data_IF_585620759762
#
_entry.id   IF_585620759762
#
_cell.length_a   1.000
_cell.length_b   1.000
_cell.length_c   1.000
_cell.angle_alpha   90.00
_cell.angle_beta   90.00
_cell.angle_gamma   90.00
#
_symmetry.space_group_name_H-M   'P 1'
#
loop_
_entity.id
_entity.type
_entity.pdbx_description
1 polymer ?
#
# COMPACT_ATOMS: atom_id res chain seq x y z
N UNK A 1 0.30 -1.22 4.53
CA UNK A 1 -1.03 -1.84 5.44
C UNK A 1 -1.75 -1.81 4.95
N UNK A 2 -2.76 -2.44 4.60
CA UNK A 2 -4.21 -2.42 4.04
C UNK A 2 -4.86 -1.17 3.97
N UNK A 3 -4.91 0.34 3.71
CA UNK A 3 -5.52 1.08 3.95
C UNK A 3 -4.51 2.10 3.98
N UNK A 4 -3.71 2.27 3.47
CA UNK A 4 -2.56 3.57 3.59
C UNK A 4 -2.93 5.04 3.06
N UNK A 5 -2.18 5.93 4.42
CA UNK A 5 -2.62 7.03 4.27
C UNK A 5 -1.39 8.06 3.32
N UNK A 6 -1.99 8.89 2.13
CA UNK A 6 -0.40 9.14 1.12
C UNK A 6 -0.67 10.80 0.97
N UNK A 7 0.58 11.44 2.07
CA UNK A 7 0.50 12.75 2.29
C UNK A 7 1.15 12.85 0.86
N UNK A 8 0.35 13.95 -0.01
CA UNK A 8 1.44 14.67 -1.48
C UNK A 8 1.92 16.01 -0.49
N UNK A 9 3.06 16.16 -0.78
CA UNK A 9 3.58 17.71 -0.48
C UNK A 9 3.36 18.51 -1.92
N UNK A 10 2.54 19.10 -2.34
CA UNK A 10 1.57 18.97 -3.73
C UNK A 10 0.38 19.85 -3.39
N UNK A 11 0.46 20.88 -4.09
CA UNK A 11 -0.91 22.05 -3.98
C UNK A 11 -1.32 22.12 -5.42
N UNK A 12 -2.41 22.60 -6.13
CA UNK A 12 -3.02 22.74 -7.44
C UNK A 12 -2.65 21.99 -8.04
N UNK A 13 -2.19 20.70 -8.24
CA UNK A 13 -1.00 20.12 -8.85
C UNK A 13 0.19 20.09 -9.02
N UNK A 14 0.94 20.84 -8.39
CA UNK A 14 2.02 20.94 -8.15
C UNK A 14 2.81 20.48 -6.89
N UNK A 15 3.77 20.26 -7.09
CA UNK A 15 5.27 20.14 -5.99
C UNK A 15 5.01 21.47 -5.14
N UNK A 16 4.62 21.40 -4.00
CA UNK A 16 4.93 23.11 -2.93
C UNK A 16 6.69 23.47 -2.99
N UNK A 17 7.05 24.37 -3.31
CA UNK A 17 8.10 25.22 -3.66
C UNK A 17 9.03 25.07 -2.24
N UNK A 18 8.08 24.91 -0.79
CA UNK A 18 8.76 24.24 0.35
C UNK A 18 8.73 23.23 0.62
N UNK A 19 8.80 22.39 -0.21
CA UNK A 19 8.11 21.09 -0.15
C UNK A 19 9.34 20.24 0.94
N UNK A 20 10.97 20.81 0.56
CA UNK A 20 11.55 20.00 1.66
C UNK A 20 11.41 20.22 3.19
N UNK A 21 10.76 21.41 3.50
CA UNK A 21 10.67 22.56 5.07
C UNK A 21 9.63 21.55 5.32
N UNK A 22 8.76 21.02 4.51
CA UNK A 22 7.13 20.47 5.06
C UNK A 22 7.18 19.03 4.99
N UNK A 23 8.54 18.50 4.93
CA UNK A 23 8.59 17.24 4.75
C UNK A 23 9.30 16.45 6.23
N UNK A 24 10.19 17.64 6.99
CA UNK A 24 10.11 17.51 8.41
C UNK A 24 8.81 18.03 9.06
N UNK A 25 7.83 18.45 9.35
CA UNK A 25 7.18 18.55 10.40
C UNK A 25 5.82 17.59 9.75
N UNK A 26 5.88 16.70 8.43
CA UNK A 26 5.08 16.14 8.25
C UNK A 26 5.71 14.47 8.98
N UNK A 27 6.85 14.52 8.63
CA UNK A 27 7.66 13.09 9.47
C UNK A 27 7.58 13.37 11.12
N UNK A 28 7.37 14.37 11.55
CA UNK A 28 6.91 14.82 12.88
C UNK A 28 5.53 14.37 12.73
N UNK A 29 4.76 14.66 12.34
CA UNK A 29 3.00 13.84 12.24
C UNK A 29 2.96 12.92 12.27
N UNK A 30 4.30 11.90 12.12
CA UNK A 30 4.32 10.61 11.99
C UNK A 30 4.17 9.40 10.64
N UNK A 31 3.92 10.37 9.28
CA UNK A 31 3.55 9.85 8.10
C UNK A 31 4.70 8.99 7.26
N UNK A 32 4.52 8.03 6.92
CA UNK A 32 5.80 7.45 6.33
C UNK A 32 5.30 6.94 4.90
N UNK A 33 4.29 7.94 4.09
CA UNK A 33 3.61 7.62 2.87
C UNK A 33 3.63 8.80 2.12
N UNK A 34 4.58 9.18 1.25
CA UNK A 34 4.81 10.61 1.02
C UNK A 34 5.02 11.04 -0.39
N UNK A 35 4.13 11.75 -1.07
CA UNK A 35 3.93 11.76 -2.45
C UNK A 35 4.79 13.33 -2.68
N UNK A 36 5.00 13.60 -4.12
CA UNK A 36 4.70 14.57 -4.48
C UNK A 36 5.07 14.60 -6.32
N UNK A 37 4.66 15.39 -7.23
CA UNK A 37 4.47 15.31 -8.45
C UNK A 37 5.63 15.87 -9.34
N UNK A 38 5.72 15.42 -10.46
CA UNK A 38 7.21 15.99 -11.40
C UNK A 38 7.44 17.43 -11.61
N UNK A 39 6.21 17.68 -11.55
CA UNK A 39 6.10 19.73 -11.79
C UNK A 39 6.04 20.27 -10.40
N UNK A 40 6.42 21.46 -10.57
CA UNK A 40 6.60 22.34 -9.37
C UNK A 40 7.96 23.01 -9.08
N UNK A 41 9.01 22.01 -8.96
CA UNK A 41 10.28 22.07 -7.95
C UNK A 41 11.52 21.90 -9.62
N UNK A 42 12.43 22.18 -9.72
CA UNK A 42 13.74 21.66 -10.30
C UNK A 42 13.75 20.39 -10.01
N UNK A 43 14.22 19.52 -11.11
CA UNK A 43 15.02 17.83 -11.04
C UNK A 43 15.47 17.96 -10.39
N UNK A 44 16.66 18.45 -9.65
CA UNK A 44 17.46 18.50 -8.25
C UNK A 44 17.09 18.75 -7.38
N UNK A 45 15.95 19.73 -6.94
CA UNK A 45 15.09 19.34 -5.72
C UNK A 45 14.30 18.06 -5.33
N UNK A 46 13.83 17.47 -6.26
CA UNK A 46 12.83 16.66 -6.37
C UNK A 46 13.59 15.45 -5.95
N UNK A 47 15.19 15.51 -6.40
CA UNK A 47 15.68 14.41 -6.51
C UNK A 47 16.06 14.40 -5.07
N UNK A 48 16.60 15.63 -4.43
CA UNK A 48 16.65 15.74 -3.01
C UNK A 48 15.56 15.43 -1.81
N UNK A 49 14.55 15.94 -2.33
CA UNK A 49 13.14 15.40 -1.79
C UNK A 49 12.77 13.83 -1.81
N UNK A 50 13.19 12.90 -2.72
CA UNK A 50 12.90 11.77 -2.57
C UNK A 50 14.34 10.95 -1.75
N UNK A 51 15.63 11.35 -1.81
CA UNK A 51 16.43 10.45 -1.00
C UNK A 51 16.09 10.95 0.01
N UNK A 52 15.33 12.11 0.88
CA UNK A 52 15.13 12.71 2.07
C UNK A 52 14.22 11.94 2.70
N UNK A 53 13.15 11.47 1.91
CA UNK A 53 11.84 10.90 2.39
C UNK A 53 12.69 8.98 2.50
N UNK A 54 13.58 8.63 1.13
CA UNK A 54 13.72 7.58 2.06
C UNK A 54 14.50 7.47 3.21
N UNK A 55 15.90 8.35 3.01
CA UNK A 55 16.49 8.71 4.20
C UNK A 55 16.17 8.80 5.77
N UNK A 56 14.45 9.21 6.04
CA UNK A 56 13.69 9.19 6.77
C UNK A 56 13.05 7.74 6.73
N UNK A 57 13.55 6.84 6.16
CA UNK A 57 12.79 5.19 6.33
C UNK A 57 10.74 5.48 5.63
N UNK A 58 10.55 6.61 5.18
CA UNK A 58 9.25 6.58 4.64
C UNK A 58 9.21 6.02 3.02
N UNK A 59 8.05 5.90 2.79
CA UNK A 59 7.87 5.27 1.14
C UNK A 59 7.54 6.54 0.40
N UNK A 60 8.32 6.69 -0.52
CA UNK A 60 8.28 7.92 -1.74
C UNK A 60 7.34 7.63 -3.11
N UNK A 61 6.50 8.74 -3.35
CA UNK A 61 5.96 8.74 -4.95
C UNK A 61 5.94 10.22 -5.09
N UNK A 62 5.93 9.33 -6.51
CA UNK A 62 5.97 10.31 -7.45
C UNK A 62 4.76 10.32 -8.53
N UNK A 63 3.92 11.39 -8.59
CA UNK A 63 2.45 11.43 -9.13
C UNK A 63 3.00 11.80 -10.74
N UNK A 64 2.31 11.33 -11.55
CA UNK A 64 2.19 12.13 -13.10
C UNK A 64 1.36 12.75 -13.26
N UNK A 65 1.35 14.13 -13.43
CA UNK A 65 -0.28 14.53 -14.12
C UNK A 65 0.02 15.20 -15.62
N UNK A 66 0.82 14.90 -16.26
CA UNK A 66 1.20 14.90 -17.80
C UNK A 66 -0.15 14.32 -18.52
N UNK A 67 -1.13 14.82 -19.51
CA UNK A 67 -1.30 14.21 -20.51
C UNK A 67 -0.82 14.10 -21.77
N UNK A 68 0.17 14.58 -22.08
CA UNK A 68 0.51 14.45 -23.23
C UNK A 68 2.57 12.94 -23.31
N UNK A 69 2.28 12.39 -24.54
CA UNK A 69 2.69 11.31 -24.45
C UNK A 69 4.40 11.54 -24.17
N UNK A 70 4.66 12.55 -24.40
CA UNK A 70 6.32 12.48 -24.39
C UNK A 70 6.73 13.13 -22.78
N UNK A 71 5.83 13.70 -22.06
CA UNK A 71 6.51 14.51 -20.93
C UNK A 71 5.80 13.02 -19.98
N UNK A 72 5.11 12.30 -20.08
CA UNK A 72 4.36 11.34 -19.52
C UNK A 72 5.50 10.33 -19.23
N UNK A 73 6.32 10.08 -20.54
CA UNK A 73 7.37 9.28 -20.47
C UNK A 73 8.70 9.62 -19.78
N UNK A 74 8.76 10.73 -20.01
CA UNK A 74 9.76 11.70 -18.86
C UNK A 74 9.78 11.45 -17.72
N UNK A 75 8.19 11.54 -17.15
CA UNK A 75 7.52 11.75 -15.93
C UNK A 75 8.52 10.28 -15.36
N UNK A 76 7.95 9.60 -16.18
CA UNK A 76 8.18 7.72 -16.37
C UNK A 76 10.19 7.81 -16.09
N UNK A 77 10.58 8.07 -16.80
CA UNK A 77 12.13 8.12 -16.79
C UNK A 77 12.84 9.04 -15.46
N UNK A 78 12.16 9.91 -15.05
CA UNK A 78 12.56 10.69 -13.79
C UNK A 78 12.34 9.78 -12.65
N UNK A 79 11.06 9.09 -12.19
CA UNK A 79 10.76 8.22 -11.53
C UNK A 79 11.91 7.69 -11.26
N UNK A 80 11.68 6.45 -11.99
CA UNK A 80 13.24 5.64 -12.04
C UNK A 80 14.76 6.12 -11.82
N UNK A 81 14.78 7.52 -12.42
CA UNK A 81 16.38 8.14 -11.94
C UNK A 81 16.00 8.70 -10.69
N UNK A 82 15.04 9.09 -10.25
CA UNK A 82 14.74 9.66 -8.70
C UNK A 82 14.93 8.44 -8.02
N UNK A 83 14.73 7.11 -8.34
CA UNK A 83 14.82 5.96 -7.19
C UNK A 83 13.74 5.75 -6.12
N UNK A 84 12.39 6.56 -6.79
CA UNK A 84 11.03 6.56 -6.23
C UNK A 84 10.17 5.21 -5.89
N UNK A 85 10.21 4.99 -4.86
CA UNK A 85 9.22 3.43 -4.44
C UNK A 85 7.66 3.37 -5.00
N UNK A 86 7.36 4.34 -5.63
CA UNK A 86 5.88 4.03 -6.73
C UNK A 86 5.82 5.53 -7.57
N UNK A 87 5.73 5.25 -9.01
CA UNK A 87 4.96 6.09 -9.54
C UNK A 87 3.40 5.58 -9.61
N UNK A 88 2.94 6.72 -10.02
CA UNK A 88 1.38 6.86 -9.59
C UNK A 88 0.96 7.68 -10.51
N UNK A 89 -0.39 7.79 -11.56
CA UNK A 89 -0.65 7.82 -12.21
C UNK A 89 -0.24 8.15 -13.80
N UNK A 90 -0.49 8.51 -15.07
CA UNK A 90 -0.06 8.12 -16.28
C UNK A 90 -1.45 7.49 -17.09
N UNK A 91 -1.81 7.38 -18.29
CA UNK A 91 -2.83 6.80 -19.15
C UNK A 91 -2.54 6.10 -20.05
N UNK A 92 -0.64 5.65 -20.34
CA UNK A 92 -0.58 4.87 -21.61
C UNK A 92 -0.13 3.68 -20.49
N UNK A 93 -0.18 2.87 -19.81
CA UNK A 93 0.75 2.15 -18.79
C UNK A 93 1.47 0.89 -19.95
N UNK A 94 1.34 0.90 -20.87
CA UNK A 94 2.00 -0.15 -21.60
C UNK A 94 3.17 0.19 -22.34
N UNK A 95 3.67 1.81 -22.45
CA UNK A 95 4.37 2.56 -22.67
C UNK A 95 5.68 2.67 -21.54
N UNK A 96 4.70 3.27 -20.44
CA UNK A 96 5.04 3.91 -19.53
C UNK A 96 6.36 2.28 -18.79
N UNK A 97 5.28 0.92 -18.31
CA UNK A 97 6.24 -0.26 -18.57
C UNK A 97 7.00 -0.73 -19.21
N UNK A 98 6.85 -0.11 -20.31
CA UNK A 98 8.43 -0.82 -20.81
C UNK A 98 9.08 0.65 -20.80
N UNK A 99 9.20 1.62 -20.09
CA UNK A 99 10.31 2.68 -19.51
C UNK A 99 11.13 1.75 -17.72
N UNK A 100 9.86 1.69 -16.96
CA UNK A 100 9.94 1.28 -15.64
C UNK A 100 9.86 -0.65 -15.66
N UNK A 101 9.91 -0.89 -16.40
CA UNK A 101 10.35 -2.74 -16.16
C UNK A 101 11.66 -2.99 -15.88
N UNK A 102 12.43 -2.36 -15.63
CA UNK A 102 13.72 -2.97 -15.56
C UNK A 102 14.08 -2.03 -14.10
N UNK A 103 12.93 -1.42 -13.48
CA UNK A 103 14.29 -0.75 -12.06
C UNK A 103 12.71 -1.61 -10.93
N UNK A 104 12.63 -1.51 -9.96
CA UNK A 104 12.26 -1.62 -8.82
C UNK A 104 10.76 -1.00 -8.59
N UNK A 105 10.88 0.08 -8.98
CA UNK A 105 9.35 0.88 -8.68
C UNK A 105 8.38 0.03 -9.34
N UNK A 106 7.05 0.67 -7.94
CA UNK A 106 6.02 0.18 -8.42
C UNK A 106 4.88 0.98 -9.13
N UNK A 107 4.53 0.64 -10.00
CA UNK A 107 3.55 1.50 -10.76
C UNK A 107 1.97 1.26 -10.68
N UNK A 108 1.27 2.43 -10.79
CA UNK A 108 0.01 2.89 -10.82
C UNK A 108 -0.56 3.55 -11.64
N UNK A 109 -1.36 2.91 -12.32
CA UNK A 109 -1.27 3.95 -13.91
C UNK A 109 -3.00 4.15 -13.30
N UNK A 110 -3.78 5.39 -13.98
CA UNK A 110 -4.93 5.97 -14.22
C UNK A 110 -6.15 4.95 -14.72
N UNK A 111 -7.02 4.34 -14.15
CA UNK A 111 -7.47 3.58 -15.29
C UNK A 111 -8.63 4.35 -15.78
N UNK A 112 -9.79 3.99 -17.39
CA UNK A 112 -10.30 5.36 -17.51
C UNK A 112 -9.63 6.54 -18.20
N UNK A 113 -10.68 7.34 -18.92
CA UNK A 113 -10.70 8.05 -19.85
C UNK A 113 -10.13 9.35 -19.36
N UNK A 114 -8.48 9.92 -18.90
CA UNK A 114 -8.47 11.43 -18.14
C UNK A 114 -8.39 12.40 -19.07
N UNK A 115 -8.77 13.13 -18.75
CA UNK A 115 -8.59 14.59 -19.64
C UNK A 115 -9.07 15.80 -18.47
N UNK A 116 -8.14 17.18 -19.20
CA UNK A 116 -7.66 18.36 -18.65
C UNK A 116 -7.14 18.41 -17.45
N UNK A 117 -6.49 19.49 -17.07
CA UNK A 117 -6.00 20.13 -15.89
C UNK A 117 -6.54 21.00 -14.93
N UNK A 118 -6.89 20.69 -13.95
CA UNK A 118 -7.02 19.71 -13.15
C UNK A 118 -7.75 18.40 -13.90
N UNK A 119 -7.52 17.04 -13.65
CA UNK A 119 -7.67 15.64 -14.00
C UNK A 119 -9.04 16.10 -13.97
N UNK A 120 -9.62 14.81 -14.82
CA UNK A 120 -11.42 14.87 -14.95
C UNK A 120 -11.32 13.30 -15.50
N UNK A 121 -11.66 12.48 -14.73
CA UNK A 121 -12.21 11.40 -15.27
C UNK A 121 -13.50 10.80 -15.92
N UNK A 122 -13.30 10.47 -17.03
CA UNK A 122 -14.86 10.80 -17.71
C UNK A 122 -15.22 9.08 -18.36
N UNK A 123 -16.30 9.11 -19.06
CA UNK A 123 -17.15 7.93 -19.04
C UNK A 123 -18.13 7.31 -18.24
N UNK A 124 -18.55 6.39 -18.50
CA UNK A 124 -19.85 5.78 -17.62
C UNK A 124 -18.92 4.61 -16.71
N UNK A 125 -19.21 4.78 -15.88
CA UNK A 125 -18.47 3.35 -14.34
C UNK A 125 -17.96 2.21 -15.02
N UNK A 126 -19.24 1.16 -15.74
CA UNK A 126 -18.52 0.39 -16.38
C UNK A 126 -17.62 0.37 -17.48
N UNK A 127 -17.03 1.38 -18.32
CA UNK A 127 -16.17 1.34 -18.93
C UNK A 127 -14.96 1.79 -18.15
N UNK A 128 -15.01 2.31 -17.16
CA UNK A 128 -14.04 2.74 -15.97
C UNK A 128 -13.47 1.21 -15.70
N UNK A 129 -14.73 0.44 -15.01
CA UNK A 129 -13.84 -0.63 -14.55
C UNK A 129 -13.68 -1.83 -15.86
N UNK A 130 -13.75 -1.87 -17.07
CA UNK A 130 -13.02 -2.12 -17.84
C UNK A 130 -12.04 -2.01 -18.42
N UNK A 131 -11.52 -1.03 -18.14
CA UNK A 131 -10.11 -0.36 -18.66
C UNK A 131 -9.94 -0.18 -17.00
N UNK A 132 -10.03 -0.68 -15.98
CA UNK A 132 -9.36 -0.92 -14.70
C UNK A 132 -8.69 -2.76 -14.84
N UNK A 133 -9.66 -4.02 -15.45
CA UNK A 133 -9.63 -5.02 -15.80
C UNK A 133 -8.29 -4.83 -16.71
N UNK A 134 -8.63 -4.15 -17.61
CA UNK A 134 -6.98 -4.62 -18.78
C UNK A 134 -5.88 -4.14 -18.53
N UNK A 135 -5.84 -2.91 -18.00
CA UNK A 135 -5.06 -2.37 -17.28
C UNK A 135 -3.90 -2.88 -15.86
N UNK A 136 -4.89 -3.76 -14.70
CA UNK A 136 -4.50 -4.42 -14.39
C UNK A 136 -3.96 -5.84 -14.60
N UNK A 137 -4.17 -6.11 -15.89
CA UNK A 137 -3.74 -7.61 -16.14
C UNK A 137 -2.25 -7.32 -17.05
N UNK A 138 -2.15 -6.52 -16.98
CA UNK A 138 -0.16 -5.47 -17.84
C UNK A 138 0.54 -6.19 -16.30
N UNK A 139 1.46 -6.88 -17.07
CA UNK A 139 2.76 -7.46 -16.25
C UNK A 139 3.67 -5.59 -16.01
N UNK A 140 4.41 -5.99 -14.80
CA UNK A 140 4.79 -4.59 -14.38
C UNK A 140 3.95 -3.25 -13.85
N UNK A 141 2.64 -3.70 -14.16
CA UNK A 141 1.14 -2.55 -13.54
C UNK A 141 1.36 -3.62 -12.07
N UNK A 142 1.40 -3.05 -10.89
CA UNK A 142 1.58 -3.39 -9.59
C UNK A 142 0.41 -2.82 -8.69
N UNK A 143 -0.80 -2.01 -9.39
CA UNK A 143 -2.22 -1.56 -8.99
C UNK A 143 -2.70 -0.28 -9.77
N UNK A 144 -3.06 0.13 -9.17
CA UNK A 144 -4.58 1.18 -9.89
C UNK A 144 -4.44 2.49 -9.08
N UNK A 145 -4.14 3.88 -9.97
CA UNK A 145 -4.80 5.35 -9.13
C UNK A 145 -5.82 5.15 -9.79
N UNK A 146 -6.94 5.75 -8.71
CA UNK A 146 -8.15 6.07 -9.22
C UNK A 146 -8.68 7.64 -8.65
N UNK A 147 -9.16 7.80 -9.86
CA UNK A 147 -9.47 9.97 -9.51
C UNK A 147 -10.41 9.83 -9.20
N UNK A 148 -11.25 8.75 -8.07
CA UNK A 148 -12.79 8.95 -7.88
C UNK A 148 -13.12 9.96 -7.70
N UNK A 149 -12.62 11.32 -6.88
CA UNK A 149 -13.58 12.06 -6.87
C UNK A 149 -13.48 13.25 -7.89
N UNK A 150 -12.52 12.93 -9.01
CA UNK A 150 -12.55 13.47 -10.16
C UNK A 150 -13.64 13.02 -11.46
N UNK A 151 -14.94 12.04 -11.06
CA UNK A 151 -15.71 11.50 -11.78
C UNK A 151 -16.75 11.82 -11.58
N UNK A 152 -17.65 12.48 -12.33
CA UNK A 152 -19.12 12.98 -12.21
C UNK A 152 -20.15 11.79 -12.18
N UNK A 153 -20.18 10.95 -11.02
CA UNK A 153 -21.14 9.83 -10.78
C UNK A 153 -21.42 9.52 -9.26
N UNK A 154 -21.50 8.39 -9.42
CA UNK A 154 -21.52 7.69 -7.88
C UNK A 154 -19.94 7.25 -7.37
N UNK A 155 -20.01 7.53 -6.99
CA UNK A 155 -18.16 8.24 -6.78
C UNK A 155 -18.17 6.38 -5.15
N UNK A 156 -18.69 6.66 -4.71
CA UNK A 156 -18.42 5.14 -3.92
C UNK A 156 -19.11 3.76 -4.58
N UNK A 157 -19.86 3.68 -5.57
CA UNK A 157 -19.94 2.58 -6.54
C UNK A 157 -19.25 2.49 -7.17
N UNK A 158 -18.48 3.82 -7.54
CA UNK A 158 -17.19 3.42 -8.47
C UNK A 158 -15.81 2.81 -7.90
N UNK A 159 -15.65 3.37 -7.30
CA UNK A 159 -14.82 2.54 -6.24
C UNK A 159 -14.57 1.06 -5.71
N UNK A 160 -16.54 0.92 -5.01
CA UNK A 160 -16.55 -0.59 -5.05
C UNK A 160 -16.52 -1.57 -6.10
N UNK A 161 -16.75 -1.14 -7.79
CA UNK A 161 -16.42 -1.74 -8.18
C UNK A 161 -15.45 -1.82 -9.06
N UNK A 162 -14.48 -0.84 -9.27
CA UNK A 162 -13.33 -1.29 -9.44
C UNK A 162 -12.29 -2.00 -8.50
N UNK A 163 -12.68 -2.19 -7.10
CA UNK A 163 -11.88 -2.88 -6.05
C UNK A 163 -12.13 -4.15 -6.29
N UNK A 164 -13.66 -4.46 -6.66
CA UNK A 164 -13.97 -6.19 -6.94
C UNK A 164 -14.15 -6.37 -8.05
N UNK A 165 -13.21 -5.45 -9.01
CA UNK A 165 -13.11 -6.12 -10.40
C UNK A 165 -11.45 -6.49 -10.60
N UNK A 166 -10.27 -5.71 -10.04
CA UNK A 166 -9.38 -6.13 -10.01
C UNK A 166 -8.72 -6.68 -8.53
N UNK A 167 -7.53 -7.94 -8.63
CA UNK A 167 -6.80 -8.43 -7.75
C UNK A 167 -5.71 -7.46 -7.25
N UNK A 168 -5.12 -6.40 -8.00
CA UNK A 168 -4.36 -5.56 -7.65
C UNK A 168 -4.87 -4.49 -6.83
N UNK A 169 -4.57 -3.71 -5.96
CA UNK A 169 -4.45 -2.50 -4.95
C UNK A 169 -4.79 -1.24 -5.80
N UNK A 170 -6.16 -1.12 -5.55
CA UNK A 170 -6.11 0.58 -5.89
C UNK A 170 -6.13 1.51 -4.65
N UNK A 171 -5.13 2.36 -5.21
CA UNK A 171 -5.61 3.95 -4.51
C UNK A 171 -5.77 5.19 -5.15
N UNK A 172 -6.43 5.60 -4.06
CA UNK A 172 -7.78 6.87 -4.27
C UNK A 172 -7.02 7.46 -4.57
N UNK A 173 -7.02 8.83 -5.74
CA UNK A 173 -6.52 10.28 -5.64
C UNK A 173 -7.85 10.91 -5.96
N UNK A 174 -7.35 11.99 -5.99
CA UNK A 174 -8.39 13.64 -6.17
C UNK A 174 -9.22 13.74 -5.32
N UNK A 175 -8.49 14.87 -4.71
CA UNK A 175 -10.00 15.89 -4.24
C UNK A 175 -10.57 15.01 -2.53
N UNK A 176 -9.11 14.29 -1.92
CA UNK A 176 -9.71 13.59 -0.30
C UNK A 176 -9.76 14.82 0.34
N UNK A 177 -11.28 15.90 1.07
CA UNK A 177 -10.78 16.76 1.60
C UNK A 177 -11.39 16.70 3.13
N UNK A 178 -12.07 15.70 3.91
CA UNK A 178 -13.01 15.34 4.65
C UNK A 178 -12.90 13.81 5.00
N UNK A 179 -13.42 13.45 6.20
CA UNK A 179 -13.57 12.13 6.77
C UNK A 179 -13.82 11.46 6.30
N UNK A 180 -15.53 11.62 5.54
CA UNK A 180 -16.59 11.11 5.04
C UNK A 180 -16.01 10.36 4.16
N UNK A 181 -14.82 11.20 3.14
CA UNK A 181 -14.45 10.73 1.43
C UNK A 181 -13.05 9.16 2.37
N UNK A 182 -12.74 9.35 3.12
CA UNK A 182 -11.54 8.44 3.80
C UNK A 182 -12.55 7.69 4.09
N UNK A 183 -13.61 7.13 4.87
CA UNK A 183 -13.98 6.10 5.38
C UNK A 183 -14.71 5.26 3.99
N UNK A 184 -15.33 6.02 3.12
CA UNK A 184 -16.27 5.86 1.66
C UNK A 184 -15.02 4.84 0.99
N UNK A 185 -13.73 5.28 1.11
CA UNK A 185 -12.60 5.10 0.34
C UNK A 185 -12.24 3.64 0.78
N UNK A 186 -12.39 3.37 2.34
CA UNK A 186 -11.80 2.25 2.90
C UNK A 186 -13.56 1.29 3.15
N UNK A 187 -14.08 1.71 2.89
CA UNK A 187 -15.55 0.63 2.85
C UNK A 187 -15.07 0.10 1.46
N UNK A 188 -14.95 0.89 0.62
CA UNK A 188 -15.14 0.17 -0.81
C UNK A 188 -13.90 -0.48 -1.45
N UNK A 189 -12.93 -0.67 -0.01
CA UNK A 189 -11.96 -1.98 -0.31
C UNK A 189 -10.74 -1.38 -0.73
N UNK A 190 -10.31 0.27 -0.78
CA UNK A 190 -9.58 0.89 -1.54
C UNK A 190 -7.91 0.31 -0.94
N UNK A 191 -6.97 0.29 -1.21
CA UNK A 191 -5.68 0.14 -0.69
C UNK A 191 -5.15 1.33 -0.09
N UNK A 192 -5.30 2.29 -0.67
CA UNK A 192 -5.34 3.84 0.58
C UNK A 192 -5.63 4.64 -0.13
N UNK A 193 -4.98 6.10 0.20
CA UNK A 193 -5.48 7.07 -0.75
C UNK A 193 -4.38 8.14 -0.66
N UNK A 194 -4.87 9.48 -1.29
CA UNK A 194 -3.82 10.41 -1.41
C UNK A 194 -4.35 12.12 -0.97
N UNK A 195 -4.02 12.62 -0.07
CA UNK A 195 -4.28 13.85 0.12
C UNK A 195 -3.23 14.84 0.28
N UNK A 196 -3.04 15.78 -0.64
CA UNK A 196 -2.24 16.82 -0.79
C UNK A 196 -2.86 18.54 -0.19
N UNK A 197 -3.46 19.00 -1.17
CA UNK A 197 -4.10 20.08 -0.56
C UNK A 197 -5.02 20.57 0.21
N UNK A 198 -5.44 19.92 0.78
CA UNK A 198 -6.51 19.85 1.61
C UNK A 198 -5.56 19.31 3.32
N UNK A 199 -4.89 18.75 3.12
CA UNK A 199 -3.61 18.67 4.49
C UNK A 199 -2.94 19.98 4.59
N UNK A 200 -2.40 20.45 3.70
CA UNK A 200 -1.70 21.52 3.28
C UNK A 200 -2.94 23.43 4.04
N UNK A 201 -3.60 23.09 3.65
CA UNK A 201 -4.87 23.91 3.72
C UNK A 201 -5.70 23.68 5.32
N UNK A 202 -5.52 22.67 6.30
CA UNK A 202 -5.71 22.27 7.14
C UNK A 202 -7.33 22.28 7.03
N UNK A 203 -7.58 21.71 6.12
CA UNK A 203 -8.95 20.96 6.21
C UNK A 203 -9.82 19.66 7.10
N UNK A 204 -9.19 19.17 7.62
CA UNK A 204 -9.36 18.22 8.98
C UNK A 204 -9.24 19.12 10.36
N UNK A 205 -10.33 18.33 11.16
CA UNK A 205 -10.69 18.40 12.37
C UNK A 205 -9.29 18.09 13.01
N UNK A 206 -8.04 19.35 13.33
CA UNK A 206 -7.15 19.05 14.26
C UNK A 206 -7.34 19.16 14.97
N UNK A 207 -6.87 18.63 16.43
CA UNK A 207 -6.58 18.91 18.36
C UNK A 207 -5.27 19.72 18.17
N UNK A 208 -4.04 19.63 17.60
CA UNK A 208 -3.19 20.45 17.39
C UNK A 208 -2.89 21.28 16.30
N UNK A 209 -2.41 22.49 16.36
CA UNK A 209 -2.09 23.26 15.42
C UNK A 209 -0.95 23.07 14.41
N UNK A 210 -0.91 23.89 13.26
CA UNK A 210 0.00 23.43 12.15
C UNK A 210 -0.07 22.21 11.29
N UNK A 211 0.78 21.80 10.40
CA UNK A 211 0.74 21.03 9.58
C UNK A 211 1.01 19.74 10.02
N UNK A 212 1.83 19.54 10.94
CA UNK A 212 2.15 18.17 11.68
C UNK A 212 0.70 17.70 12.59
N UNK A 213 0.05 18.89 12.90
CA UNK A 213 -1.52 18.39 13.99
C UNK A 213 -2.42 18.02 12.89
N UNK A 214 -2.46 18.43 11.66
CA UNK A 214 -2.86 17.85 10.37
C UNK A 214 -2.54 16.26 9.80
N UNK A 215 -1.59 15.91 9.47
CA UNK A 215 -0.89 15.07 9.31
C UNK A 215 -1.61 13.76 10.31
N UNK A 216 -1.37 14.28 11.98
CA UNK A 216 -1.67 13.46 12.76
C UNK A 216 -3.25 13.39 12.91
N UNK A 217 -4.22 14.61 12.74
CA UNK A 217 -5.55 13.84 12.41
C UNK A 217 -6.01 13.43 11.44
N UNK A 218 -5.25 13.23 10.31
CA UNK A 218 -5.54 12.38 8.50
C UNK A 218 -5.11 10.62 9.47
N UNK A 219 -3.80 10.51 10.15
CA UNK A 219 -3.62 9.29 10.46
C UNK A 219 -4.60 8.82 11.22
N UNK A 220 -4.75 9.47 11.93
CA UNK A 220 -5.97 9.12 13.38
C UNK A 220 -7.49 8.47 12.20
N UNK A 221 -7.76 9.31 11.06
CA UNK A 221 -9.27 9.05 11.07
C UNK A 221 -8.73 7.78 9.83
N UNK A 222 -7.36 7.52 9.13
CA UNK A 222 -7.28 6.61 8.50
C UNK A 222 -6.88 5.33 9.35
N UNK A 223 -6.75 5.41 10.10
CA UNK A 223 -6.53 4.35 11.48
C UNK A 223 -7.72 3.81 11.62
N UNK A 224 -8.62 4.67 12.16
CA UNK A 224 -10.52 4.23 12.70
C UNK A 224 -11.14 3.89 11.24
N UNK A 225 -11.19 4.37 9.69
CA UNK A 225 -11.52 4.14 8.80
C UNK A 225 -10.97 2.59 8.45
N UNK A 226 -9.22 2.24 9.08
CA UNK A 226 -9.13 1.12 8.43
C UNK A 226 -9.65 0.12 8.71
N UNK A 227 -10.28 0.31 10.25
CA UNK A 227 -11.06 -0.69 11.01
C UNK A 227 -12.07 -1.29 10.19
N UNK A 228 -12.72 -0.82 9.75
CA UNK A 228 -14.26 -0.87 8.54
C UNK A 228 -13.57 -1.55 7.17
N UNK A 229 -12.47 -1.74 6.94
CA UNK A 229 -11.91 -1.88 5.37
C UNK A 229 -12.09 -2.92 5.46
N UNK A 230 -12.65 -3.06 4.00
CA UNK A 230 -12.74 -4.67 3.48
C UNK A 230 -11.75 -5.24 2.54
N UNK A 231 -10.87 -4.08 2.20
CA UNK A 231 -9.53 -4.46 1.55
C UNK A 231 -9.18 -5.65 2.32
N UNK A 232 -8.76 -6.87 1.26
CA UNK A 232 -8.35 -8.43 1.62
C UNK A 232 -6.76 -8.38 2.54
N UNK A 233 -6.29 -8.68 3.49
CA UNK A 233 -5.01 -8.27 4.10
C UNK A 233 -3.76 -9.80 3.21
N UNK A 234 -2.78 -9.36 3.14
CA UNK A 234 -1.98 -10.25 2.81
C UNK A 234 -0.77 -10.63 4.18
N UNK A 235 -1.34 -11.90 4.97
CA UNK A 235 -0.53 -12.42 6.06
C UNK A 235 0.82 -13.02 5.19
N UNK A 236 1.50 -13.15 5.91
CA UNK A 236 2.87 -14.30 5.87
C UNK A 236 2.81 -14.78 7.23
N UNK A 237 2.49 -16.20 6.93
CA UNK A 237 2.50 -17.23 7.98
C UNK A 237 3.80 -18.76 8.11
N UNK A 238 4.96 -18.22 8.95
CA UNK A 238 5.99 -19.37 9.05
C UNK A 238 6.10 -20.03 10.01
N UNK A 239 6.54 -21.25 10.58
CA UNK A 239 6.73 -21.59 11.84
C UNK A 239 7.93 -22.60 11.48
N UNK A 240 8.53 -22.65 12.16
CA UNK A 240 9.71 -23.73 12.40
C UNK A 240 8.57 -25.52 12.76
N UNK A 241 9.71 -26.26 12.33
CA UNK A 241 9.09 -27.91 12.11
C UNK A 241 8.16 -27.75 13.78
N UNK A 242 9.26 -27.40 15.06
CA UNK A 242 8.60 -27.89 16.61
C UNK A 242 7.61 -27.03 16.63
N UNK A 243 7.08 -26.01 16.02
CA UNK A 243 6.46 -25.01 16.25
C UNK A 243 5.07 -25.06 15.55
N UNK A 244 5.23 -26.01 13.94
CA UNK A 244 3.51 -25.86 12.98
C UNK A 244 2.76 -26.23 13.70
N UNK A 245 2.38 -27.62 14.57
CA UNK A 245 1.29 -27.97 15.82
C UNK A 245 0.94 -26.42 16.72
N UNK A 246 1.30 -25.46 17.10
CA UNK A 246 1.24 -24.60 17.82
C UNK A 246 0.20 -23.17 16.63
N UNK A 247 1.05 -23.63 15.68
CA UNK A 247 0.44 -23.01 14.53
C UNK A 247 -0.84 -22.88 14.16
N UNK A 248 -0.52 -24.52 13.73
CA UNK A 248 -2.14 -25.30 13.27
C UNK A 248 -3.50 -24.35 14.39
N UNK A 249 -2.80 -24.80 16.03
CA UNK A 249 -3.97 -24.94 16.88
C UNK A 249 -4.14 -22.77 16.74
N UNK A 250 -3.15 -22.40 16.14
CA UNK A 250 -3.59 -20.75 16.35
C UNK A 250 -4.61 -20.47 15.20
N UNK A 251 -3.96 -20.78 14.04
CA UNK A 251 -4.96 -20.81 12.60
C UNK A 251 -6.36 -21.27 13.26
N UNK A 252 -6.63 -22.36 13.79
CA UNK A 252 -7.85 -23.00 13.94
C UNK A 252 -8.51 -21.84 14.87
N UNK A 253 -8.17 -21.45 15.98
CA UNK A 253 -8.78 -20.86 16.47
C UNK A 253 -9.46 -19.22 16.01
N UNK A 254 -8.36 -18.69 15.10
CA UNK A 254 -8.52 -17.51 14.30
C UNK A 254 -9.12 -17.78 12.90
N UNK A 255 -9.54 -18.67 12.32
CA UNK A 255 -10.02 -19.12 10.95
C UNK A 255 -10.89 -18.03 10.41
N UNK A 256 -11.91 -17.84 11.01
CA UNK A 256 -13.19 -16.95 10.83
C UNK A 256 -12.44 -15.57 11.00
N UNK A 257 -11.89 -14.89 11.22
CA UNK A 257 -10.82 -13.61 11.36
C UNK A 257 -9.65 -13.67 9.74
N UNK A 258 -9.49 -14.86 9.67
CA UNK A 258 -8.17 -14.69 8.47
C UNK A 258 -9.07 -15.48 7.81
N UNK A 259 -10.31 -15.43 7.43
CA UNK A 259 -11.60 -15.98 6.06
C UNK A 259 -11.35 -14.56 5.36
N UNK A 260 -10.99 -14.91 3.69
CA UNK A 260 -10.83 -13.41 2.77
C UNK A 260 -9.83 -12.72 2.33
N UNK A 261 -8.58 -13.31 3.82
CA UNK A 261 -7.73 -13.06 3.33
C UNK A 261 -6.44 -13.79 2.77
N UNK A 262 -5.17 -13.44 2.52
CA UNK A 262 -4.61 -13.87 1.57
C UNK A 262 -3.37 -14.51 2.81
N UNK A 263 -3.27 -15.50 2.81
CA UNK A 263 -2.13 -16.59 3.59
C UNK A 263 -0.64 -16.88 2.60
N UNK A 264 -0.12 -16.02 2.96
CA UNK A 264 1.74 -16.48 2.27
C UNK A 264 2.06 -17.35 2.83
N UNK A 265 2.80 -18.43 2.99
CA UNK A 265 3.54 -19.75 3.59
C UNK A 265 4.66 -20.53 2.72
N UNK A 266 4.99 -20.20 4.01
CA UNK A 266 6.46 -21.45 3.50
C UNK A 266 6.24 -22.99 3.08
N UNK A 267 7.08 -23.20 2.68
CA UNK A 267 5.91 -24.80 2.03
C UNK A 267 5.41 -25.91 2.63
N UNK A 268 6.17 -26.01 3.91
CA UNK A 268 5.74 -27.19 4.87
C UNK A 268 4.57 -26.41 5.42
N UNK A 269 4.77 -24.98 5.91
CA UNK A 269 3.54 -24.31 6.60
C UNK A 269 2.28 -24.33 5.96
N UNK A 270 2.62 -24.15 4.54
CA UNK A 270 1.26 -23.51 3.53
C UNK A 270 0.76 -25.39 3.36
N UNK A 271 1.12 -26.13 3.03
CA UNK A 271 0.76 -27.43 3.25
C UNK A 271 0.56 -27.63 4.39
N UNK A 272 0.41 -27.67 5.47
CA UNK A 272 -0.43 -27.95 6.68
C UNK A 272 -1.38 -27.04 7.00
N UNK A 273 -1.58 -25.44 6.45
CA UNK A 273 -2.49 -25.05 6.32
C UNK A 273 -3.90 -25.23 6.00
N UNK A 274 -3.51 -25.71 4.35
CA UNK A 274 -4.46 -26.19 3.42
C UNK A 274 -5.11 -27.23 3.75
N UNK A 275 -4.27 -28.06 4.30
CA UNK A 275 -4.91 -29.38 4.90
C UNK A 275 -5.82 -29.18 6.23
N UNK A 276 -5.42 -28.22 6.67
CA UNK A 276 -6.37 -27.90 8.32
C UNK A 276 -7.46 -27.13 7.92
N UNK A 277 -7.71 -26.63 7.19
CA UNK A 277 -8.59 -25.60 6.73
C UNK A 277 -8.63 -25.25 5.32
N UNK A 278 -9.24 -26.09 4.48
CA UNK A 278 -9.59 -25.88 2.95
C UNK A 278 -10.06 -24.47 2.25
N UNK A 279 -10.46 -23.87 3.58
CA UNK A 279 -11.31 -22.62 2.91
C UNK A 279 -10.66 -21.25 3.07
N UNK A 280 -9.53 -21.74 3.90
CA UNK A 280 -8.87 -20.47 3.45
C UNK A 280 -7.48 -20.39 2.16
N UNK A 281 -7.76 -19.04 2.13
CA UNK A 281 -7.06 -18.55 0.33
C UNK A 281 -5.50 -18.46 0.94
N UNK A 282 -4.43 -19.63 0.32
CA UNK A 282 -3.46 -20.15 0.63
C UNK A 282 -2.29 -20.04 -0.24
N UNK A 283 -1.31 -19.24 -0.50
CA UNK A 283 -0.32 -18.87 -1.29
C UNK A 283 0.81 -19.46 -0.73
N UNK A 284 1.25 -20.51 -1.39
CA UNK A 284 3.06 -21.58 -0.94
C UNK A 284 3.98 -20.97 -2.03
N UNK A 285 4.66 -20.71 -1.27
CA UNK A 285 6.06 -20.73 -1.25
C UNK A 285 6.80 -21.78 -1.15
N UNK A 286 8.54 -21.62 -1.76
CA UNK A 286 9.31 -22.69 -1.36
C UNK A 286 9.45 -23.41 0.37
N UNK A 287 9.77 -24.12 0.35
CA UNK A 287 10.05 -24.82 1.45
C UNK A 287 11.42 -23.78 2.46
N UNK A 288 11.26 -23.26 3.53
CA UNK A 288 12.69 -22.52 4.20
C UNK A 288 13.78 -22.87 3.79
N UNK A 289 13.97 -23.86 4.12
CA UNK A 289 15.25 -24.47 3.49
C UNK A 289 15.89 -24.64 2.43
N UNK A 290 14.99 -24.13 1.49
CA UNK A 290 14.97 -23.86 -0.37
C UNK A 290 14.94 -22.48 -0.26
N UNK A 291 14.98 -21.93 0.30
CA UNK A 291 14.91 -20.15 0.17
C UNK A 291 13.26 -19.69 0.32
N UNK A 292 12.60 -20.42 0.88
CA UNK A 292 11.37 -19.58 1.50
C UNK A 292 11.28 -18.82 1.98
N UNK A 293 11.97 -18.42 3.05
CA UNK A 293 12.46 -17.48 3.69
C UNK A 293 12.72 -16.34 3.34
N UNK A 294 13.63 -16.65 2.19
CA UNK A 294 14.39 -15.36 1.27
C UNK A 294 13.11 -14.84 0.13
N UNK A 295 12.29 -15.57 -0.25
CA UNK A 295 11.06 -14.98 -1.09
C UNK A 295 10.22 -14.86 0.15
N UNK A 296 9.70 -14.60 0.90
CA UNK A 296 9.55 -13.79 2.01
C UNK A 296 9.99 -12.56 2.21
N UNK A 297 11.14 -12.54 2.62
CA UNK A 297 12.26 -11.11 2.83
C UNK A 297 12.30 -10.20 1.45
N UNK A 298 11.64 -10.63 0.36
CA UNK A 298 11.53 -9.87 -1.01
C UNK A 298 9.97 -9.29 -0.73
N UNK A 299 9.25 -10.18 -0.08
CA UNK A 299 7.69 -9.84 -0.33
C UNK A 299 7.82 -8.54 0.71
N UNK A 300 8.77 -8.78 1.94
CA UNK A 300 8.55 -7.20 2.72
C UNK A 300 9.27 -6.11 2.03
N UNK A 301 10.22 -7.00 1.90
CA UNK A 301 10.97 -5.44 0.70
C UNK A 301 10.26 -4.48 -0.10
N UNK A 302 9.59 -5.52 -0.73
CA UNK A 302 8.52 -4.80 -1.88
C UNK A 302 7.10 -4.23 -1.83
N UNK A 303 6.55 -4.48 -0.38
CA UNK A 303 5.56 -4.23 0.24
C UNK A 303 4.57 -4.74 0.26
N UNK A 304 4.68 -6.16 0.28
CA UNK A 304 3.68 -6.84 -0.90
C UNK A 304 2.80 -8.01 0.72
N UNK A 305 3.20 -7.68 1.90
CA UNK A 305 2.87 -8.18 3.09
C UNK A 305 1.97 -7.31 3.85
N UNK A 306 0.79 -7.22 4.51
CA UNK A 306 0.23 -6.46 5.81
C UNK A 306 0.81 -6.49 7.24
N UNK A 307 1.69 -8.33 7.08
CA UNK A 307 2.27 -8.51 8.13
C UNK A 307 2.93 -9.90 7.92
N UNK A 308 3.45 -10.26 8.93
CA UNK A 308 4.27 -11.32 9.26
C UNK A 308 4.25 -11.68 10.35
N UNK A 309 3.89 -12.81 10.40
CA UNK A 309 3.50 -14.19 11.73
C UNK A 309 4.46 -15.43 11.30
N UNK A 310 5.38 -15.25 12.39
CA UNK A 310 6.59 -16.43 12.54
C UNK A 310 6.55 -17.07 14.13
N UNK A 311 5.83 -18.07 13.79
CA UNK A 311 6.54 -19.10 15.12
C UNK A 311 7.61 -19.29 15.09
N UNK A 312 8.36 -18.59 15.50
CA UNK A 312 9.93 -19.12 15.89
C UNK A 312 9.87 -20.59 16.63
N UNK A 313 10.97 -21.21 16.55
CA UNK A 313 11.39 -21.92 18.04
C UNK A 313 13.05 -21.97 18.27
N UNK A 314 13.28 -20.58 19.04
CA UNK A 314 14.91 -20.45 19.77
C UNK A 314 16.09 -21.49 20.16
N UNK A 315 14.92 -22.85 20.44
CA UNK A 315 15.86 -24.17 21.21
C UNK A 315 16.26 -24.92 20.18
N UNK A 316 15.92 -25.24 18.98
CA UNK A 316 16.02 -25.91 17.93
C UNK A 316 17.00 -25.16 16.78
N UNK A 317 16.62 -23.98 16.83
CA UNK A 317 17.28 -23.03 15.51
C UNK A 317 18.28 -21.86 16.46
N UNK A 318 19.26 -22.37 17.39
CA UNK A 318 20.11 -21.09 18.09
C UNK A 318 20.65 -20.24 16.71
N UNK A 319 20.89 -18.69 16.73
CA UNK A 319 21.84 -17.96 15.76
C UNK A 319 21.23 -18.23 14.54
N UNK A 320 19.63 -18.22 14.20
CA UNK A 320 18.79 -18.50 13.20
C UNK A 320 19.22 -17.48 11.87
N UNK A 321 19.89 -17.39 11.06
CA UNK A 321 20.35 -16.41 9.52
C UNK A 321 19.26 -15.96 9.15
N UNK A 322 18.23 -16.75 8.87
CA UNK A 322 16.44 -16.57 7.72
C UNK A 322 15.80 -15.70 8.78
N UNK A 323 15.45 -16.17 10.26
CA UNK A 323 14.92 -15.23 11.26
C UNK A 323 15.29 -14.03 11.35
N UNK A 324 16.89 -13.87 11.85
CA UNK A 324 17.18 -12.23 11.72
C UNK A 324 17.57 -11.76 9.88
N UNK A 325 17.25 -12.27 9.10
CA UNK A 325 17.28 -11.27 7.95
C UNK A 325 15.88 -10.61 7.88
N UNK A 326 14.88 -11.70 7.95
CA UNK A 326 13.57 -11.41 8.05
C UNK A 326 13.09 -10.04 9.01
N UNK A 327 13.86 -10.46 10.23
CA UNK A 327 13.59 -9.49 11.28
C UNK A 327 13.83 -7.77 11.18
N UNK A 328 14.84 -8.12 10.11
CA UNK A 328 16.10 -6.87 9.68
C UNK A 328 15.28 -6.30 8.45
N UNK A 329 14.45 -7.00 7.92
CA UNK A 329 13.74 -6.29 6.58
C UNK A 329 12.31 -5.85 7.53
N UNK A 330 11.78 -6.95 8.17
CA UNK A 330 10.78 -5.88 8.66
C UNK A 330 10.88 -4.55 9.88
N UNK A 331 11.86 -4.53 9.92
CA UNK A 331 12.48 -3.14 10.59
C UNK A 331 12.87 -2.28 9.80
N UNK A 332 12.93 -2.16 8.94
CA UNK A 332 13.81 -1.38 7.94
C UNK A 332 12.54 -1.13 6.97
N UNK A 333 11.14 -1.66 6.49
CA UNK A 333 10.14 -1.34 5.65
C UNK A 333 8.98 -0.94 6.50
N UNK A 334 9.16 -1.28 8.19
CA UNK A 334 7.90 -1.08 9.12
C UNK A 334 6.69 -2.45 9.09
N UNK A 335 7.22 -3.12 8.50
CA UNK A 335 6.17 -4.01 8.52
C UNK A 335 6.09 -4.89 9.62
N UNK A 336 4.68 -4.97 9.93
CA UNK A 336 4.43 -5.68 11.89
C UNK A 336 4.92 -7.15 11.14
N UNK A 337 5.50 -7.52 12.77
CA UNK A 337 6.43 -9.22 13.19
C UNK A 337 5.93 -9.87 14.04
N UNK A 338 4.79 -10.16 14.46
CA UNK A 338 4.63 -11.45 15.59
C UNK A 338 5.91 -12.56 15.44
N UNK A 339 6.52 -12.65 16.61
CA UNK A 339 7.33 -13.63 16.88
C UNK A 339 7.26 -14.73 17.56
N UNK A 340 5.58 -14.92 18.38
CA UNK A 340 4.94 -15.34 19.08
C UNK A 340 3.68 -15.83 19.01
N UNK A 341 2.68 -16.31 19.50
CA UNK A 341 1.64 -16.07 19.40
C UNK A 341 0.88 -15.58 20.19
N UNK A 342 0.93 -15.01 21.23
CA UNK A 342 0.69 -13.87 22.35
C UNK A 342 0.96 -12.68 20.95
N UNK A 343 1.91 -12.24 20.66
CA UNK A 343 1.87 -11.40 19.66
C UNK A 343 1.44 -11.59 18.16
N UNK A 344 1.33 -12.72 17.92
CA UNK A 344 0.33 -12.98 17.10
C UNK A 344 -1.32 -12.39 16.71
N UNK A 345 -1.57 -13.01 18.51
CA UNK A 345 -2.97 -12.67 19.09
C UNK A 345 -3.44 -11.12 19.10
N UNK A 346 -2.68 -10.12 19.18
CA UNK A 346 -2.31 -8.94 19.68
C UNK A 346 -2.92 -8.24 17.76
N UNK A 347 -1.78 -8.65 17.39
CA UNK A 347 -1.77 -8.23 15.70
C UNK A 347 -2.92 -8.34 15.02
N UNK A 348 -3.24 -9.77 15.12
CA UNK A 348 -4.85 -10.08 14.33
C UNK A 348 -5.75 -9.42 14.93
N UNK A 349 -6.34 -9.38 16.32
CA UNK A 349 -6.70 -8.29 16.84
C UNK A 349 -7.04 -6.57 16.26
N UNK A 350 -5.78 -6.27 16.07
CA UNK A 350 -5.20 -5.15 15.22
C UNK A 350 -5.65 -5.14 13.79
N UNK A 351 -5.73 -6.06 13.21
CA UNK A 351 -5.33 -6.06 11.80
C UNK A 351 -6.88 -6.09 11.17
N UNK A 352 -7.79 -7.41 11.89
CA UNK A 352 -8.91 -8.00 11.21
C UNK A 352 -9.71 -7.53 12.64
N UNK A 353 -10.19 -6.39 13.11
CA UNK A 353 -11.06 -6.13 13.93
C UNK A 353 -12.30 -6.68 13.97
N UNK A 354 -13.19 -7.09 12.28
CA UNK A 354 -13.83 -8.06 12.32
C UNK A 354 -14.25 -9.55 12.27
N UNK A 355 -14.54 -9.61 13.69
CA UNK A 355 -15.09 -11.22 14.11
C UNK A 355 -14.72 -11.31 15.56
N UNK A 356 -15.45 -10.84 16.76
CA UNK A 356 -14.71 -11.58 17.80
C UNK A 356 -14.93 -12.74 18.18
N UNK A 357 -14.31 -13.60 18.60
CA UNK A 357 -14.94 -15.03 19.14
C UNK A 357 -16.01 -14.77 19.91
N UNK A 358 -17.00 -15.71 19.53
CA UNK A 358 -18.01 -16.09 20.46
C UNK A 358 -18.20 -16.47 21.69
#
# INVERSE_FOLDING_TARGET
MAFDFILMLTENDRTIPDARARLDEALEGGVRHIGFKDVGLPVADLCGLAAAIRAAGARSYLEVVSLDRDSELASARAAAALDVDCLLGGTRAAEVTAVTRDHPLRYYPFPGVVTGHPSVLQGPAAAIVDSARAIADLEHVHGLDLLAYRFAGDVPGLMAAVCAAVAKPVIVAGSIDRAARIEAAAEAGTAGFTVGTAALAGAFPAEAAGFAGQVRAILALAARARAQSTAPRRLALVAHDARKAQLRAWIGRHARALAGHRLICTGGTGAMVAASLPGLSVQRLQRGARGGDQQLGALIATGELDAVIFFADPLSHPGDVDLQALTRLAILHDTPLALSPSAADALVAALLPGQAPS
#
